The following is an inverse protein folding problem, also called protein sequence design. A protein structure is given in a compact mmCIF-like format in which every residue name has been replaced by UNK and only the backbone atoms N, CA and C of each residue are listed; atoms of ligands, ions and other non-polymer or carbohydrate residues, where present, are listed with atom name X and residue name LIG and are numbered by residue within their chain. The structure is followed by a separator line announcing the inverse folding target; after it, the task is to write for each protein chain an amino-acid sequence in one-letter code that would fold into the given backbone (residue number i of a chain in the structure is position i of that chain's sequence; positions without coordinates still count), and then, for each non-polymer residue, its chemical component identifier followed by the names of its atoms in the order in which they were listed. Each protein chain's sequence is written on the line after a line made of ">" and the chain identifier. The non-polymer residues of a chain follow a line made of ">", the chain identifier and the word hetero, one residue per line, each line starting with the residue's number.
data_IF_061195121166
#
_entry.id   IF_061195121166
#
_cell.length_a   1.000
_cell.length_b   1.000
_cell.length_c   1.000
_cell.angle_alpha   90.00
_cell.angle_beta   90.00
_cell.angle_gamma   90.00
#
_symmetry.space_group_name_H-M   'P 1'
#
loop_
_entity.id
_entity.type
_entity.pdbx_description
1 polymer ?
#
# COMPACT_ATOMS: atom_id res chain seq x y z
N UNK A 1 -47.88 -71.75 17.26
CA UNK A 1 -48.36 -70.21 16.47
C UNK A 1 -48.00 -69.12 17.68
N UNK A 2 -48.75 -69.40 18.68
CA UNK A 2 -48.68 -68.41 19.72
C UNK A 2 -47.04 -68.08 20.51
N UNK A 3 -46.34 -69.22 20.65
CA UNK A 3 -45.27 -69.39 21.01
C UNK A 3 -44.47 -68.71 20.45
N UNK A 4 -44.05 -68.60 19.00
CA UNK A 4 -43.58 -68.19 17.66
C UNK A 4 -43.70 -66.81 17.58
N UNK A 5 -44.73 -66.36 17.73
CA UNK A 5 -44.92 -64.97 17.86
C UNK A 5 -44.24 -64.13 19.08
N UNK A 6 -44.58 -64.66 20.14
CA UNK A 6 -43.79 -64.16 21.42
C UNK A 6 -42.59 -64.17 21.69
N UNK A 7 -41.72 -65.22 21.19
CA UNK A 7 -40.26 -65.31 20.57
C UNK A 7 -39.24 -64.21 19.73
N UNK A 8 -39.87 -64.39 18.76
CA UNK A 8 -40.26 -63.23 17.60
C UNK A 8 -39.86 -62.00 18.32
N UNK A 9 -40.55 -61.44 19.09
CA UNK A 9 -40.87 -60.15 19.81
C UNK A 9 -39.84 -60.14 20.97
N UNK A 10 -39.71 -60.96 21.68
CA UNK A 10 -38.94 -61.21 22.37
C UNK A 10 -37.45 -60.70 21.88
N UNK A 11 -36.68 -61.40 20.80
CA UNK A 11 -35.55 -61.59 19.79
C UNK A 11 -35.78 -59.69 19.31
N UNK A 12 -36.84 -59.64 18.36
CA UNK A 12 -37.03 -57.91 18.47
C UNK A 12 -36.76 -56.93 19.34
N UNK A 13 -37.06 -57.09 21.28
CA UNK A 13 -37.45 -56.09 21.75
C UNK A 13 -35.43 -56.33 22.30
N UNK A 14 -34.78 -57.31 22.23
CA UNK A 14 -33.39 -57.70 22.40
C UNK A 14 -32.50 -57.15 21.35
N UNK A 15 -33.01 -57.19 20.09
CA UNK A 15 -32.07 -56.71 18.94
C UNK A 15 -32.27 -55.09 19.22
N UNK A 16 -33.23 -54.25 19.60
CA UNK A 16 -33.68 -53.24 19.78
C UNK A 16 -32.54 -52.40 21.23
N UNK A 17 -32.64 -53.48 21.84
CA UNK A 17 -31.87 -52.85 23.03
C UNK A 17 -30.49 -53.45 23.17
N UNK A 18 -30.07 -54.19 22.21
CA UNK A 18 -28.42 -54.07 22.02
C UNK A 18 -28.09 -53.04 20.74
N UNK A 19 -28.59 -52.29 19.82
CA UNK A 19 -28.57 -51.41 19.16
C UNK A 19 -28.64 -49.86 20.13
N UNK A 20 -29.68 -49.75 20.92
CA UNK A 20 -29.76 -48.89 21.87
C UNK A 20 -28.24 -48.76 22.79
N UNK A 21 -27.54 -49.65 23.00
CA UNK A 21 -26.59 -50.11 23.81
C UNK A 21 -25.35 -49.62 23.37
N UNK A 22 -25.30 -50.28 21.76
CA UNK A 22 -24.19 -50.04 20.84
C UNK A 22 -24.02 -48.41 20.40
N UNK A 23 -25.34 -47.74 20.08
CA UNK A 23 -25.44 -46.79 19.78
C UNK A 23 -25.04 -45.58 20.81
N UNK A 24 -25.44 -45.82 22.27
CA UNK A 24 -24.62 -45.39 23.10
C UNK A 24 -23.50 -45.03 23.71
N UNK A 25 -22.94 -46.37 23.50
CA UNK A 25 -21.40 -46.45 23.78
C UNK A 25 -20.40 -45.84 22.57
N UNK A 26 -21.20 -45.75 21.16
CA UNK A 26 -20.13 -45.27 19.82
C UNK A 26 -20.36 -43.33 20.27
N UNK A 27 -21.74 -43.33 20.95
CA UNK A 27 -21.87 -41.77 20.74
C UNK A 27 -20.85 -41.28 22.35
N UNK A 28 -20.61 -42.29 23.05
CA UNK A 28 -20.20 -41.62 24.26
C UNK A 28 -18.40 -41.72 24.17
N UNK A 29 -18.14 -42.96 22.79
CA UNK A 29 -16.55 -42.58 22.60
C UNK A 29 -16.55 -41.66 21.31
N UNK A 30 -17.28 -40.61 20.78
CA UNK A 30 -16.97 -39.97 20.09
C UNK A 30 -17.21 -38.36 20.89
N UNK A 31 -17.88 -38.36 21.77
CA UNK A 31 -17.75 -37.78 22.78
C UNK A 31 -16.21 -37.36 23.51
N UNK A 32 -15.87 -38.28 23.99
CA UNK A 32 -14.26 -38.66 24.69
C UNK A 32 -13.58 -37.77 23.52
N UNK A 33 -13.47 -38.90 22.54
CA UNK A 33 -12.79 -38.39 21.30
C UNK A 33 -13.04 -37.17 21.50
N UNK A 34 -13.31 -36.28 20.97
CA UNK A 34 -14.00 -34.86 21.00
C UNK A 34 -13.51 -34.30 21.93
N UNK A 35 -13.65 -34.28 23.27
CA UNK A 35 -13.24 -33.56 24.48
C UNK A 35 -11.50 -33.73 24.35
N UNK A 36 -11.15 -34.94 24.29
CA UNK A 36 -9.76 -35.55 24.27
C UNK A 36 -9.07 -34.39 22.96
N UNK A 37 -9.73 -34.23 21.74
CA UNK A 37 -8.78 -33.80 20.45
C UNK A 37 -9.19 -31.98 21.03
N UNK A 38 -9.94 -31.35 21.94
CA UNK A 38 -10.66 -30.13 21.93
C UNK A 38 -9.16 -30.02 23.08
N UNK A 39 -9.16 -30.50 24.38
CA UNK A 39 -7.95 -30.36 25.30
C UNK A 39 -6.77 -30.47 24.67
N UNK A 40 -6.60 -31.00 23.70
CA UNK A 40 -4.92 -31.12 23.06
C UNK A 40 -4.92 -30.11 22.08
N UNK A 41 -6.01 -29.41 21.47
CA UNK A 41 -5.50 -28.11 20.98
C UNK A 41 -5.90 -27.14 21.39
N UNK A 42 -6.04 -27.02 22.81
CA UNK A 42 -6.45 -26.18 23.64
C UNK A 42 -4.76 -25.86 24.70
N UNK A 43 -4.08 -27.34 24.81
CA UNK A 43 -2.88 -26.62 25.24
C UNK A 43 -1.84 -26.91 24.37
N UNK A 44 -2.24 -26.95 22.86
CA UNK A 44 -1.26 -26.74 21.49
C UNK A 44 -0.95 -25.40 21.74
N UNK A 45 -2.49 -24.67 22.06
CA UNK A 45 -3.15 -23.05 21.54
C UNK A 45 -2.34 -21.99 22.42
N UNK A 46 -2.50 -22.93 24.21
CA UNK A 46 -1.52 -22.40 25.21
C UNK A 46 -0.12 -22.22 25.29
N UNK A 47 0.15 -23.17 24.04
CA UNK A 47 2.31 -23.58 23.88
C UNK A 47 2.68 -22.63 22.75
N UNK A 48 1.55 -22.71 21.98
CA UNK A 48 1.82 -21.56 20.57
C UNK A 48 1.90 -20.36 20.98
N UNK A 49 2.31 -19.87 21.82
CA UNK A 49 2.76 -18.45 21.60
C UNK A 49 3.33 -18.05 20.26
N UNK A 50 2.44 -17.69 19.51
CA UNK A 50 2.85 -17.37 18.13
C UNK A 50 4.27 -16.72 17.81
N UNK A 51 5.23 -17.36 17.36
CA UNK A 51 6.67 -16.85 16.85
C UNK A 51 6.67 -15.58 16.67
N UNK A 52 5.85 -15.02 15.89
CA UNK A 52 5.52 -13.74 15.76
C UNK A 52 6.42 -12.62 17.47
N UNK A 53 5.83 -12.74 18.35
CA UNK A 53 5.91 -12.26 19.45
C UNK A 53 7.49 -11.84 19.55
N UNK A 54 8.56 -12.35 19.20
CA UNK A 54 9.83 -12.81 19.55
C UNK A 54 10.89 -11.83 18.75
N UNK A 55 10.22 -11.52 17.53
CA UNK A 55 11.14 -10.95 16.42
C UNK A 55 10.52 -9.45 16.89
N UNK A 56 12.01 -8.41 17.01
CA UNK A 56 11.51 -6.75 17.37
C UNK A 56 11.33 -7.18 16.04
N UNK A 57 9.76 -6.61 15.44
CA UNK A 57 9.26 -6.06 13.93
C UNK A 57 9.79 -4.74 14.24
N UNK A 58 10.86 -4.70 13.03
CA UNK A 58 11.79 -3.39 12.73
C UNK A 58 10.15 -1.96 12.33
N UNK A 59 10.02 -1.29 13.62
CA UNK A 59 8.84 -0.36 13.58
C UNK A 59 8.89 0.36 12.41
N UNK A 60 8.23 0.13 11.96
CA UNK A 60 8.48 0.85 10.85
C UNK A 60 7.72 2.01 11.62
N UNK A 61 8.64 3.67 10.52
CA UNK A 61 8.40 4.54 11.36
C UNK A 61 7.65 5.24 10.88
N UNK A 62 7.21 6.32 11.60
CA UNK A 62 5.65 7.39 10.52
C UNK A 62 6.40 8.03 9.44
N UNK A 63 7.56 8.54 9.62
CA UNK A 63 7.99 9.67 9.10
C UNK A 63 9.64 8.65 8.81
N UNK A 64 10.09 8.53 7.77
CA UNK A 64 11.23 8.38 6.90
C UNK A 64 11.88 10.09 6.73
N UNK A 65 13.11 10.14 7.12
CA UNK A 65 14.37 10.86 6.34
C UNK A 65 14.48 9.98 5.24
N UNK A 66 14.28 10.84 3.92
CA UNK A 66 14.58 10.62 2.52
C UNK A 66 16.07 11.69 2.38
N UNK A 67 16.77 11.21 2.79
CA UNK A 67 18.31 11.92 2.33
C UNK A 67 17.78 13.91 2.81
N UNK A 68 17.59 14.08 4.08
CA UNK A 68 17.58 15.23 4.23
C UNK A 68 16.02 15.78 4.09
N UNK A 69 15.00 14.83 3.51
CA UNK A 69 13.43 14.87 3.42
C UNK A 69 12.50 14.32 4.29
N UNK A 70 11.97 14.61 5.56
CA UNK A 70 10.68 14.33 5.76
C UNK A 70 9.78 13.75 4.88
N UNK A 71 8.98 12.38 4.70
CA UNK A 71 8.59 11.40 3.98
C UNK A 71 7.61 10.73 4.78
N UNK A 72 6.05 10.83 4.62
CA UNK A 72 5.41 9.98 5.20
C UNK A 72 5.59 8.69 4.85
N UNK A 73 5.57 7.52 5.92
CA UNK A 73 5.69 6.17 5.71
C UNK A 73 4.54 4.95 5.55
N UNK A 74 4.76 3.97 4.63
CA UNK A 74 3.56 3.01 4.37
C UNK A 74 3.04 2.85 5.43
N UNK A 75 3.35 2.94 6.48
CA UNK A 75 2.89 2.91 7.74
C UNK A 75 1.58 3.72 8.04
N UNK A 76 2.43 4.95 7.51
CA UNK A 76 1.52 6.45 8.38
C UNK A 76 0.06 6.21 7.26
N UNK A 77 0.69 5.66 5.71
CA UNK A 77 -0.15 4.89 4.74
C UNK A 77 -1.24 4.10 4.83
N UNK A 78 -0.81 3.09 5.37
CA UNK A 78 -1.79 2.00 5.65
C UNK A 78 -2.97 2.62 7.03
N UNK A 79 -2.31 3.67 8.02
CA UNK A 79 -3.44 4.43 8.52
C UNK A 79 -4.30 5.40 7.75
N UNK A 80 -4.10 6.22 6.93
CA UNK A 80 -4.69 6.73 5.85
C UNK A 80 -6.08 5.89 5.10
N UNK A 81 -5.47 4.52 4.54
CA UNK A 81 -6.15 3.58 4.17
C UNK A 81 -7.52 3.29 4.77
N UNK A 82 -7.33 3.52 5.88
CA UNK A 82 -8.71 3.09 6.80
C UNK A 82 -9.66 4.19 7.09
N UNK A 83 -9.25 5.60 6.29
CA UNK A 83 -10.20 6.60 6.78
C UNK A 83 -10.85 7.15 5.39
N UNK A 84 -12.50 6.70 6.06
CA UNK A 84 -13.45 7.16 4.88
C UNK A 84 -13.51 6.05 3.46
N UNK A 85 -13.68 6.71 2.07
CA UNK A 85 -13.43 5.56 1.07
C UNK A 85 -11.95 5.55 0.73
N UNK A 86 -10.71 5.99 1.29
CA UNK A 86 -9.82 5.71 0.81
C UNK A 86 -8.97 4.71 0.33
N UNK A 87 -9.16 3.68 1.08
CA UNK A 87 -9.10 2.40 0.51
C UNK A 87 -9.50 2.16 -1.14
N UNK A 88 -10.70 2.50 -1.11
CA UNK A 88 -11.55 2.20 -2.30
C UNK A 88 -10.92 2.86 -3.85
N UNK A 89 -11.06 3.77 -3.30
CA UNK A 89 -10.12 5.34 -3.77
C UNK A 89 -8.96 4.66 -4.57
N UNK A 90 -8.12 4.28 -3.19
CA UNK A 90 -6.60 3.83 -4.01
C UNK A 90 -6.12 2.71 -4.66
N UNK A 91 -7.47 2.02 -4.65
CA UNK A 91 -7.45 0.78 -5.60
C UNK A 91 -8.04 0.83 -7.20
N UNK A 92 -8.66 2.04 -7.11
CA UNK A 92 -9.02 2.48 -8.36
C UNK A 92 -7.79 3.10 -9.01
N UNK A 93 -7.19 4.01 -7.96
CA UNK A 93 -5.71 4.94 -8.53
C UNK A 93 -4.75 3.60 -9.41
N UNK A 94 -4.77 2.54 -8.09
CA UNK A 94 -3.71 1.43 -8.61
C UNK A 94 -4.55 0.80 -10.07
N UNK A 95 -5.29 0.33 -10.24
CA UNK A 95 -5.68 0.13 -11.36
C UNK A 95 -5.97 0.34 -12.28
N UNK A 96 -5.91 1.57 -12.57
CA UNK A 96 -6.03 2.78 -13.68
C UNK A 96 -4.25 3.11 -13.70
N UNK A 97 -2.92 3.41 -12.94
CA UNK A 97 -1.42 3.32 -13.26
C UNK A 97 -1.13 1.96 -14.06
N UNK A 98 -1.61 0.82 -13.51
CA UNK A 98 -1.70 -0.67 -13.96
C UNK A 98 -2.03 -0.88 -15.45
N UNK A 99 -3.67 -0.08 -15.07
CA UNK A 99 -3.58 -0.34 -16.86
C UNK A 99 -2.76 0.16 -18.50
N UNK A 100 -2.37 2.01 -17.03
CA UNK A 100 -1.42 2.52 -18.21
C UNK A 100 -0.13 2.20 -18.09
N UNK A 101 0.09 0.74 -17.64
CA UNK A 101 1.95 0.56 -17.62
C UNK A 101 2.66 1.01 -16.89
N UNK A 102 2.10 1.98 -15.96
CA UNK A 102 3.11 3.21 -15.01
C UNK A 102 2.82 2.66 -13.47
N UNK A 103 2.74 1.89 -13.16
CA UNK A 103 2.79 1.38 -11.73
C UNK A 103 3.75 1.01 -11.10
N UNK A 104 4.82 0.68 -11.67
CA UNK A 104 5.80 0.36 -11.56
C UNK A 104 7.49 1.06 -11.64
N UNK A 105 6.89 2.41 -12.12
CA UNK A 105 7.92 3.86 -11.87
C UNK A 105 8.51 3.74 -10.88
N UNK A 106 7.03 4.11 -9.28
CA UNK A 106 7.95 4.78 -8.20
C UNK A 106 6.13 3.81 -7.63
N UNK A 107 6.64 3.46 -6.29
CA UNK A 107 5.74 2.69 -5.51
C UNK A 107 4.36 4.13 -4.97
N UNK A 108 2.94 3.03 -5.42
CA UNK A 108 1.91 4.22 -6.36
C UNK A 108 1.56 4.99 -4.70
N UNK A 109 1.97 4.36 -3.20
CA UNK A 109 1.29 5.68 -2.82
C UNK A 109 2.17 6.90 -2.50
N UNK A 110 3.62 6.55 -2.81
CA UNK A 110 4.44 7.89 -2.63
C UNK A 110 3.80 9.15 -3.64
N UNK A 111 3.20 8.81 -4.73
CA UNK A 111 2.48 9.40 -5.50
C UNK A 111 1.18 10.54 -5.07
N UNK A 112 0.92 9.82 -3.57
CA UNK A 112 -0.34 10.42 -2.99
C UNK A 112 0.57 11.32 -1.64
N UNK A 113 1.52 11.67 -1.32
CA UNK A 113 2.14 12.53 -0.39
C UNK A 113 1.95 13.80 -0.74
N UNK A 114 1.68 14.60 0.34
CA UNK A 114 1.48 15.83 -0.40
C UNK A 114 2.48 17.00 -0.11
N UNK A 115 3.15 16.77 0.44
CA UNK A 115 4.50 17.24 0.44
C UNK A 115 5.50 16.46 1.65
N UNK A 116 6.85 17.11 2.06
CA UNK A 116 7.36 17.15 3.48
C UNK A 116 7.60 18.20 4.70
N UNK A 117 6.46 18.72 3.89
CA UNK A 117 6.29 19.86 5.49
C UNK A 117 5.30 20.00 5.57
N UNK A 118 4.21 18.65 5.55
CA UNK A 118 2.80 18.45 5.89
C UNK A 118 2.75 18.75 7.37
N UNK A 119 3.87 18.52 8.20
CA UNK A 119 3.65 18.49 10.05
C UNK A 119 3.65 19.53 10.41
N UNK A 120 4.73 20.38 9.55
CA UNK A 120 4.61 22.03 9.59
C UNK A 120 3.51 22.66 9.23
N UNK A 121 2.90 22.66 8.52
CA UNK A 121 1.19 22.27 7.73
C UNK A 121 0.26 22.72 8.27
N UNK A 122 0.65 21.88 9.56
CA UNK A 122 -0.76 21.05 10.27
C UNK A 122 -2.01 20.41 9.07
N UNK A 123 -0.88 19.82 8.22
CA UNK A 123 -1.93 19.15 6.90
C UNK A 123 -2.00 17.94 6.94
N UNK A 124 -2.98 17.06 6.30
CA UNK A 124 -2.77 15.33 6.10
C UNK A 124 -1.76 15.11 4.99
N UNK A 125 -0.87 14.54 5.79
CA UNK A 125 0.26 13.43 4.46
C UNK A 125 0.11 13.36 3.57
N UNK A 126 -0.92 12.96 3.18
CA UNK A 126 -1.56 12.13 2.36
C UNK A 126 -2.90 12.73 1.48
N UNK A 127 -2.81 12.77 0.37
CA UNK A 127 -4.58 12.86 0.10
C UNK A 127 -4.48 12.16 -1.73
N UNK A 128 -5.66 12.07 -2.11
CA UNK A 128 -5.86 11.13 -3.22
C UNK A 128 -6.35 12.10 -4.22
N UNK A 129 -6.11 12.13 -6.06
CA UNK A 129 -5.94 13.11 -6.62
C UNK A 129 -7.80 12.97 -7.01
N UNK A 130 -8.70 13.77 -7.29
CA UNK A 130 -9.73 13.63 -8.54
C UNK A 130 -9.45 12.81 -9.38
N UNK A 131 -10.28 11.70 -10.15
CA UNK A 131 -10.30 10.79 -10.63
C UNK A 131 -9.91 11.14 -12.34
N UNK A 132 -10.31 12.60 -12.56
CA UNK A 132 -10.53 13.31 -13.59
C UNK A 132 -8.94 13.79 -13.45
N UNK A 133 -8.23 13.81 -12.60
CA UNK A 133 -7.04 14.33 -12.98
C UNK A 133 -5.98 13.60 -13.29
N UNK A 134 -6.22 12.18 -13.12
CA UNK A 134 -5.57 11.06 -13.17
C UNK A 134 -4.48 10.96 -14.35
N UNK A 135 -4.89 11.38 -15.53
CA UNK A 135 -4.29 11.08 -16.91
C UNK A 135 -2.91 12.21 -16.88
N UNK A 136 -3.17 13.28 -15.92
CA UNK A 136 -1.89 14.10 -15.70
C UNK A 136 -0.49 13.16 -15.28
N UNK A 137 -0.74 12.31 -14.83
CA UNK A 137 0.50 11.97 -14.09
C UNK A 137 0.85 10.92 -15.44
N UNK A 138 0.34 10.55 -15.72
CA UNK A 138 0.95 9.36 -17.09
C UNK A 138 2.38 9.20 -17.69
N UNK A 139 2.35 10.71 -18.14
CA UNK A 139 3.33 11.49 -19.26
C UNK A 139 4.44 11.70 -17.85
N UNK A 140 4.11 11.82 -17.01
CA UNK A 140 5.13 12.42 -16.37
C UNK A 140 5.94 11.17 -15.65
N UNK A 141 5.25 10.33 -15.23
CA UNK A 141 5.80 8.85 -14.81
C UNK A 141 6.67 8.46 -15.56
N UNK A 142 6.27 8.04 -17.26
CA UNK A 142 6.72 7.85 -18.45
C UNK A 142 7.94 8.22 -18.77
N UNK A 143 8.17 9.98 -18.51
CA UNK A 143 9.20 10.53 -18.06
C UNK A 143 10.59 10.23 -16.98
N UNK A 144 10.06 9.65 -16.34
CA UNK A 144 10.60 9.23 -14.98
C UNK A 144 11.38 7.99 -15.40
N UNK A 145 11.07 7.24 -16.03
CA UNK A 145 10.99 6.08 -16.19
C UNK A 145 11.98 6.20 -17.49
N UNK A 146 11.27 6.61 -18.60
CA UNK A 146 12.62 6.46 -19.47
C UNK A 146 13.41 7.32 -19.66
N UNK A 147 13.48 8.76 -18.94
CA UNK A 147 15.04 9.70 -18.58
C UNK A 147 15.41 10.10 -17.85
N UNK A 148 14.70 9.64 -16.88
CA UNK A 148 15.11 9.84 -15.87
C UNK A 148 16.16 8.62 -14.86
N UNK A 149 15.65 7.70 -14.52
CA UNK A 149 15.87 6.61 -13.83
C UNK A 149 16.94 6.10 -14.68
N UNK A 150 17.29 6.16 -16.05
CA UNK A 150 18.53 5.41 -16.71
C UNK A 150 19.52 6.28 -16.53
N UNK A 151 19.19 7.79 -15.78
CA UNK A 151 20.67 8.97 -15.68
C UNK A 151 21.15 8.62 -14.27
N UNK A 152 20.13 8.32 -13.24
CA UNK A 152 20.37 8.65 -11.83
C UNK A 152 20.02 7.47 -10.91
N UNK A 153 19.41 6.88 -11.90
CA UNK A 153 18.95 5.32 -11.11
C UNK A 153 17.55 5.37 -10.36
N UNK A 154 17.19 4.49 -9.42
CA UNK A 154 15.74 4.84 -8.49
C UNK A 154 15.58 5.93 -7.88
N UNK A 155 14.20 6.27 -8.06
CA UNK A 155 13.72 7.60 -7.25
C UNK A 155 12.55 7.21 -6.32
N UNK A 156 12.78 8.19 -5.37
CA UNK A 156 11.44 8.18 -3.88
C UNK A 156 10.22 9.17 -4.43
N UNK A 157 9.45 9.77 -4.98
CA UNK A 157 8.54 10.43 -4.79
C UNK A 157 8.43 11.28 -3.16
N UNK A 158 8.32 12.16 -3.11
CA UNK A 158 8.39 13.16 -1.83
C UNK A 158 7.06 13.83 -1.50
N UNK A 159 6.37 14.69 -2.77
CA UNK A 159 5.51 15.30 -3.23
C UNK A 159 4.95 15.16 -4.55
N UNK A 160 3.37 14.52 -4.62
CA UNK A 160 2.92 14.52 -5.85
C UNK A 160 1.59 15.55 -5.58
N UNK A 161 0.10 14.97 -5.48
CA UNK A 161 -0.81 15.68 -5.83
C UNK A 161 -0.81 16.62 -4.87
N UNK A 162 -1.54 17.64 -4.94
CA UNK A 162 -1.81 18.63 -3.52
C UNK A 162 -3.14 19.27 -3.70
N UNK A 163 -3.43 19.10 -2.37
CA UNK A 163 -4.80 19.86 -2.32
C UNK A 163 -4.86 21.55 -2.26
N UNK A 164 -5.96 21.96 -2.63
CA UNK A 164 -5.81 23.50 -2.99
C UNK A 164 -5.27 23.97 -1.45
N UNK A 165 -5.97 23.90 -0.14
CA UNK A 165 -5.82 24.15 0.95
C UNK A 165 -3.81 23.94 1.28
N UNK A 166 -3.39 22.77 0.74
CA UNK A 166 -2.01 22.29 1.10
C UNK A 166 -0.78 22.99 0.22
N UNK A 167 -1.39 23.37 -1.23
CA UNK A 167 -0.68 23.91 -1.48
C UNK A 167 -0.87 25.44 -1.52
N UNK A 168 -1.63 25.98 -1.07
CA UNK A 168 -1.47 27.26 -0.61
C UNK A 168 -0.74 27.67 0.37
N UNK A 169 -0.69 26.87 2.03
CA UNK A 169 -0.45 26.76 2.87
C UNK A 169 1.21 26.22 2.55
N UNK A 170 1.72 25.76 1.56
CA UNK A 170 2.70 25.27 1.05
C UNK A 170 3.21 26.35 0.70
N UNK A 171 3.18 27.65 0.17
CA UNK A 171 3.74 28.83 -0.23
C UNK A 171 3.39 28.53 -1.94
N UNK A 172 2.54 27.47 -2.51
CA UNK A 172 2.37 26.72 -4.21
C UNK A 172 1.90 28.15 -4.89
N UNK A 173 2.00 28.17 -5.73
CA UNK A 173 1.63 29.21 -6.89
C UNK A 173 0.10 28.99 -7.17
N UNK A 174 -0.84 29.36 -7.98
CA UNK A 174 -1.49 29.31 -8.07
C UNK A 174 -1.77 28.42 -9.31
N UNK A 175 -0.47 28.37 -10.30
CA UNK A 175 -0.38 27.75 -11.60
C UNK A 175 0.50 26.17 -11.28
N UNK A 176 0.54 26.20 -9.76
CA UNK A 176 1.59 24.72 -9.77
C UNK A 176 0.91 23.43 -9.76
N UNK A 177 1.87 22.54 -10.72
CA UNK A 177 1.45 21.57 -11.18
C UNK A 177 0.91 20.74 -10.72
N UNK A 178 1.17 20.68 -9.14
CA UNK A 178 0.79 19.73 -8.17
C UNK A 178 -0.71 19.50 -7.86
N UNK A 179 -1.48 20.53 -8.24
CA UNK A 179 -2.63 20.59 -8.44
C UNK A 179 -3.65 20.08 -9.23
N UNK A 180 -2.86 19.69 -10.40
CA UNK A 180 -3.38 19.09 -11.70
C UNK A 180 -2.78 17.51 -11.90
N UNK A 181 -2.06 17.02 -10.80
CA UNK A 181 -1.54 15.52 -10.60
C UNK A 181 -0.72 15.33 -12.42
N UNK A 182 0.48 16.28 -12.14
CA UNK A 182 1.06 16.05 -13.63
C UNK A 182 3.07 16.57 -12.84
N UNK A 183 2.75 17.16 -11.56
CA UNK A 183 4.15 17.80 -10.76
C UNK A 183 4.19 16.43 -9.88
N UNK A 184 5.58 16.46 -9.76
CA UNK A 184 6.38 15.81 -8.94
C UNK A 184 7.67 16.38 -8.48
N UNK A 185 7.77 16.06 -6.67
CA UNK A 185 8.91 16.53 -6.33
C UNK A 185 9.57 15.24 -5.53
N UNK A 186 10.70 14.80 -6.04
CA UNK A 186 11.34 13.63 -6.69
C UNK A 186 12.65 13.60 -6.04
N UNK A 187 13.40 13.03 -4.83
CA UNK A 187 14.57 12.36 -4.51
C UNK A 187 15.08 11.20 -4.90
N UNK A 188 16.65 11.45 -5.73
CA UNK A 188 16.91 10.27 -6.06
C UNK A 188 17.15 9.00 -4.89
N UNK A 189 17.44 7.61 -4.97
CA UNK A 189 17.23 6.54 -3.97
C UNK A 189 18.82 6.96 -3.69
N UNK A 190 20.00 6.80 -4.90
CA UNK A 190 21.32 7.17 -4.92
C UNK A 190 21.79 8.08 -4.12
N UNK A 191 22.65 8.17 -3.22
CA UNK A 191 23.13 9.96 -2.52
C UNK A 191 24.01 10.23 -3.65
N UNK A 192 23.99 11.56 -4.12
CA UNK A 192 24.14 12.53 -4.96
C UNK A 192 24.75 13.97 -4.32
N UNK A 193 25.85 14.57 -4.79
CA UNK A 193 26.08 16.24 -4.17
C UNK A 193 25.31 16.41 -5.39
N UNK A 194 24.70 18.29 -5.05
CA UNK A 194 23.73 19.08 -6.39
C UNK A 194 24.96 18.81 -7.84
N UNK A 195 26.37 19.03 -6.83
CA UNK A 195 27.12 19.66 -8.32
C UNK A 195 27.13 18.02 -9.43
N UNK A 196 26.82 17.27 -9.08
CA UNK A 196 26.72 16.13 -9.46
C UNK A 196 25.46 15.68 -10.29
N UNK A 197 24.81 16.07 -9.74
CA UNK A 197 22.89 15.84 -10.45
C UNK A 197 21.88 16.95 -11.25
N UNK A 198 23.12 18.26 -11.20
CA UNK A 198 22.55 19.17 -11.68
C UNK A 198 22.72 19.23 -13.22
N UNK A 199 23.81 18.97 -13.61
CA UNK A 199 24.53 18.81 -14.60
C UNK A 199 23.45 17.46 -16.12
N UNK A 200 23.37 16.25 -14.99
CA UNK A 200 22.60 15.66 -15.72
C UNK A 200 21.20 15.81 -15.92
N UNK A 201 20.47 16.51 -14.78
CA UNK A 201 19.02 16.89 -14.90
C UNK A 201 18.94 17.55 -16.16
N UNK A 202 19.90 19.04 -16.23
CA UNK A 202 19.92 20.01 -17.63
C UNK A 202 20.22 19.25 -18.68
N UNK A 203 20.76 18.23 -19.19
CA UNK A 203 21.38 17.41 -19.85
C UNK A 203 20.02 16.53 -20.18
N UNK A 204 18.96 16.11 -19.24
CA UNK A 204 18.07 15.17 -19.55
C UNK A 204 16.70 16.00 -20.52
N UNK A 205 16.58 17.66 -19.76
CA UNK A 205 15.90 19.13 -20.05
C UNK A 205 15.95 19.15 -21.12
N UNK A 206 17.27 19.11 -21.76
CA UNK A 206 17.95 19.68 -22.93
C UNK A 206 17.35 19.27 -23.87
N UNK A 207 17.76 17.37 -23.56
CA UNK A 207 17.59 17.04 -24.75
C UNK A 207 15.65 16.63 -25.36
N UNK A 208 15.54 16.09 -23.91
CA UNK A 208 13.92 15.73 -23.97
C UNK A 208 13.17 16.76 -23.80
N UNK A 209 13.12 18.40 -23.22
CA UNK A 209 12.30 18.72 -22.08
C UNK A 209 10.82 19.06 -23.52
N UNK A 210 11.02 19.34 -24.61
CA UNK A 210 10.31 19.50 -25.75
C UNK A 210 9.55 18.91 -26.05
N UNK A 211 10.09 17.85 -26.28
CA UNK A 211 8.97 16.24 -26.62
C UNK A 211 8.22 15.97 -25.83
N UNK A 212 8.70 16.25 -24.05
CA UNK A 212 7.55 15.38 -23.51
C UNK A 212 7.07 17.03 -22.84
N UNK A 213 6.64 18.13 -23.21
CA UNK A 213 6.30 19.17 -22.59
C UNK A 213 7.09 19.67 -21.15
N UNK A 214 8.12 18.83 -21.10
CA UNK A 214 8.47 18.83 -19.79
C UNK A 214 8.76 20.50 -18.80
N UNK A 215 8.64 20.54 -17.52
CA UNK A 215 8.93 21.32 -17.21
C UNK A 215 10.17 20.70 -15.91
N UNK A 216 11.41 20.79 -15.34
CA UNK A 216 12.40 20.33 -15.01
C UNK A 216 12.98 21.53 -14.08
N UNK A 217 13.46 21.22 -12.87
CA UNK A 217 13.59 22.19 -12.17
C UNK A 217 14.77 21.47 -10.93
N UNK A 218 15.33 22.40 -9.61
CA UNK A 218 15.84 21.56 -8.57
C UNK A 218 15.89 22.93 -7.52
N UNK A 219 15.57 22.11 -6.59
CA UNK A 219 15.33 22.53 -5.24
C UNK A 219 16.91 23.11 -4.76
N UNK A 220 17.39 23.88 -3.24
CA UNK A 220 18.77 23.87 -3.05
C UNK A 220 19.05 22.59 -2.89
N UNK A 221 18.64 21.45 -2.68
CA UNK A 221 19.69 20.69 -1.71
C UNK A 221 19.58 19.04 -3.54
N UNK A 222 19.00 18.15 -3.26
CA UNK A 222 19.28 17.08 -4.40
C UNK A 222 17.70 17.06 -4.86
N UNK A 223 16.31 17.45 -3.69
CA UNK A 223 15.35 17.20 -4.50
C UNK A 223 14.99 18.28 -5.54
N UNK A 224 14.19 17.51 -6.51
CA UNK A 224 14.19 18.04 -7.91
C UNK A 224 12.25 17.93 -8.55
N UNK A 225 12.14 18.87 -9.10
CA UNK A 225 10.69 19.16 -10.10
C UNK A 225 10.55 18.35 -10.96
N UNK A 226 9.99 17.49 -11.36
CA UNK A 226 9.45 17.11 -12.90
C UNK A 226 8.07 17.16 -13.10
N UNK A 227 7.51 17.35 -14.02
CA UNK A 227 6.16 17.63 -14.70
C UNK A 227 5.81 17.41 -16.04
N UNK A 228 5.10 17.29 -17.03
CA UNK A 228 4.93 17.02 -18.20
C UNK A 228 3.06 18.01 -18.44
N UNK A 229 2.75 18.89 -18.30
CA UNK A 229 1.54 19.87 -18.32
C UNK A 229 1.78 21.51 -18.25
N UNK A 230 3.41 21.53 -18.99
CA UNK A 230 3.92 22.52 -19.95
C UNK A 230 4.89 22.80 -19.73
N UNK A 231 5.70 22.68 -20.74
CA UNK A 231 7.21 23.05 -21.28
C UNK A 231 7.19 24.62 -20.60
N UNK A 232 8.77 24.16 -19.67
CA UNK A 232 9.52 25.60 -19.18
C UNK A 232 10.58 25.43 -19.50
N UNK A 233 11.63 26.79 -20.28
CA UNK A 233 12.94 26.23 -19.79
C UNK A 233 13.62 26.70 -18.78
N UNK A 234 14.46 26.02 -18.60
CA UNK A 234 15.11 25.56 -17.32
C UNK A 234 17.08 25.97 -17.78
#
# INVERSE_FOLDING_TARGET
>A
MQSDKEFAEINQRNLRRRILIIGAIVLAILAGLFIFTYDRVREIDDRVKSPIDILPLLMIPEVYDIQGYPAASERAFSRFLTKGNNHARFTQLKKFLRSNRVDQVVQPYELLRQGSDWQDLDEPAFAIPPKELWWGIVNTLRVIEREVVPRIGPVTVVSGWRTVDYNRKAGGSKGSKHLHFCGLDIVPKKKFSREQLVPVLKDIHKRNGREWQMGLGIYRGIRFHVDTCGYRRW
#
